data_IF_891980104142
#
_entry.id   IF_891980104142
#
_cell.length_a   1.000
_cell.length_b   1.000
_cell.length_c   1.000
_cell.angle_alpha   90.00
_cell.angle_beta   90.00
_cell.angle_gamma   90.00
#
_symmetry.space_group_name_H-M   'P 1'
#
loop_
_entity.id
_entity.type
_entity.pdbx_description
1 polymer ?
#
# COMPACT_ATOMS: atom_id res chain seq x y z
N UNK A 1 15.98 22.96 20.25
CA UNK A 1 16.13 23.15 18.82
C UNK A 1 15.55 23.25 18.03
N UNK A 2 14.34 24.30 18.50
CA UNK A 2 12.84 24.25 17.73
C UNK A 2 13.19 25.60 17.20
N UNK A 3 13.85 26.75 16.74
CA UNK A 3 13.40 28.03 16.58
C UNK A 3 14.07 28.54 15.11
N UNK A 4 15.38 27.53 14.72
CA UNK A 4 16.21 27.65 13.39
C UNK A 4 16.00 27.28 12.32
N UNK A 5 14.50 26.33 12.41
CA UNK A 5 14.30 25.97 11.01
C UNK A 5 13.32 26.56 9.91
N UNK A 6 12.67 27.77 10.61
CA UNK A 6 11.83 29.04 10.19
C UNK A 6 12.86 29.75 8.75
N UNK A 7 13.90 29.77 8.98
CA UNK A 7 14.49 30.90 7.63
C UNK A 7 15.13 30.43 6.50
N UNK A 8 15.35 29.13 6.26
CA UNK A 8 15.71 28.69 5.37
C UNK A 8 14.46 28.05 4.21
N UNK A 9 13.36 28.26 4.46
CA UNK A 9 12.63 27.79 3.92
C UNK A 9 11.91 28.71 2.88
N UNK A 10 12.62 30.18 2.65
CA UNK A 10 12.05 31.31 1.42
C UNK A 10 12.71 31.33 0.39
N UNK A 11 13.99 30.50 0.35
CA UNK A 11 15.07 30.89 -0.88
C UNK A 11 15.53 29.75 -1.61
N UNK A 12 14.74 28.19 -1.43
CA UNK A 12 14.87 27.22 -2.36
C UNK A 12 13.73 27.27 -3.13
N UNK A 13 12.80 27.92 -3.40
CA UNK A 13 11.79 28.05 -4.06
C UNK A 13 11.61 28.36 -5.98
N UNK A 14 13.34 28.04 -6.61
CA UNK A 14 13.20 27.93 -7.90
C UNK A 14 14.48 26.87 -8.15
N UNK A 15 13.60 25.81 -8.33
CA UNK A 15 14.10 24.82 -9.93
C UNK A 15 12.95 23.88 -9.76
N UNK A 16 12.27 22.98 -9.92
CA UNK A 16 11.12 22.09 -10.13
C UNK A 16 12.21 21.29 -11.15
N UNK A 17 12.89 20.24 -10.52
CA UNK A 17 13.26 18.96 -11.42
C UNK A 17 12.03 18.02 -11.65
N UNK A 18 11.40 18.19 -13.15
CA UNK A 18 10.13 17.73 -13.20
C UNK A 18 10.19 16.38 -13.17
N UNK A 19 10.29 15.73 -12.02
CA UNK A 19 10.30 13.73 -12.27
C UNK A 19 8.35 14.09 -12.23
N UNK A 20 7.70 13.63 -13.25
CA UNK A 20 6.26 13.09 -13.32
C UNK A 20 6.12 12.09 -12.57
N UNK A 21 5.44 12.47 -11.35
CA UNK A 21 4.66 11.08 -10.69
C UNK A 21 3.46 10.68 -11.61
N UNK A 22 3.45 9.53 -12.14
CA UNK A 22 2.31 8.78 -13.04
C UNK A 22 1.35 8.37 -12.02
N UNK A 23 0.22 8.72 -12.09
CA UNK A 23 -0.95 8.24 -12.09
C UNK A 23 -0.94 6.75 -11.95
N UNK A 24 -0.88 5.93 -11.08
CA UNK A 24 -1.06 4.93 -11.73
C UNK A 24 -2.57 4.69 -10.55
N UNK A 25 -3.48 5.36 -10.94
CA UNK A 25 -5.15 4.80 -10.57
C UNK A 25 -6.05 5.73 -11.17
N UNK A 26 -7.17 5.23 -11.62
CA UNK A 26 -7.94 6.24 -12.49
C UNK A 26 -9.92 6.37 -11.40
N UNK A 27 -10.39 6.69 -12.12
CA UNK A 27 -12.00 6.51 -11.48
C UNK A 27 -12.46 5.96 -12.26
N UNK A 28 -13.70 5.06 -12.23
CA UNK A 28 -14.73 4.24 -12.83
C UNK A 28 -15.98 4.78 -12.11
N UNK A 29 -16.63 5.05 -13.06
CA UNK A 29 -17.68 6.17 -13.26
C UNK A 29 -18.99 5.19 -13.82
N UNK A 30 -20.20 6.02 -13.55
CA UNK A 30 -21.20 5.53 -14.45
C UNK A 30 -22.81 5.68 -13.88
N UNK A 31 -23.94 5.59 -14.44
CA UNK A 31 -24.97 5.52 -14.33
C UNK A 31 -25.72 3.99 -14.37
N UNK A 32 -26.43 3.69 -13.43
CA UNK A 32 -27.15 2.04 -13.82
C UNK A 32 -28.71 3.01 -13.84
N UNK A 33 -29.41 2.64 -14.67
CA UNK A 33 -30.92 2.77 -14.56
C UNK A 33 -32.05 0.97 -14.63
N UNK A 34 -32.58 1.31 -13.87
CA UNK A 34 -33.60 0.06 -13.98
C UNK A 34 -34.59 0.49 -14.63
N UNK A 35 -35.17 -0.26 -15.62
CA UNK A 35 -36.19 -0.83 -16.40
C UNK A 35 -36.68 0.69 -16.92
N UNK A 36 -35.89 1.91 -17.94
CA UNK A 36 -36.92 2.31 -18.90
C UNK A 36 -37.76 3.80 -18.35
N UNK A 37 -37.73 3.70 -16.58
CA UNK A 37 -38.46 4.94 -16.71
C UNK A 37 -37.43 5.44 -15.43
N UNK A 38 -37.64 6.74 -15.33
CA UNK A 38 -36.53 7.38 -13.99
C UNK A 38 -37.38 7.12 -12.74
N UNK A 39 -38.07 5.81 -12.50
CA UNK A 39 -38.11 5.07 -11.44
C UNK A 39 -36.86 4.85 -10.19
N UNK A 40 -37.21 5.77 -9.21
CA UNK A 40 -36.19 5.68 -7.92
C UNK A 40 -35.32 4.50 -8.41
N UNK A 41 -34.27 4.18 -8.25
CA UNK A 41 -33.28 3.05 -7.74
C UNK A 41 -33.24 3.11 -6.19
N UNK A 42 -33.61 2.05 -5.58
CA UNK A 42 -33.23 1.60 -4.46
C UNK A 42 -31.83 1.49 -4.19
N UNK A 43 -31.24 1.80 -2.82
CA UNK A 43 -30.05 2.16 -2.67
C UNK A 43 -29.03 1.08 -3.13
N UNK A 44 -28.48 0.67 -4.82
CA UNK A 44 -28.24 -0.70 -5.26
C UNK A 44 -26.73 -0.62 -4.57
N UNK A 45 -26.12 -1.39 -4.12
CA UNK A 45 -24.90 -1.80 -4.01
C UNK A 45 -24.16 -2.55 -5.34
N UNK A 46 -23.49 -1.34 -5.43
CA UNK A 46 -22.30 -1.79 -6.72
C UNK A 46 -20.93 -1.73 -5.94
N UNK A 47 -20.36 -3.80 -6.34
CA UNK A 47 -19.04 -3.84 -6.06
C UNK A 47 -17.79 -3.91 -7.42
N UNK A 48 -17.16 -3.83 -7.42
CA UNK A 48 -16.13 -3.64 -8.18
C UNK A 48 -15.03 -4.58 -7.75
N UNK A 49 -14.84 -5.45 -8.36
CA UNK A 49 -14.54 -7.05 -8.40
C UNK A 49 -12.94 -7.05 -9.49
N UNK A 50 -11.86 -7.15 -8.98
CA UNK A 50 -10.30 -7.53 -9.84
C UNK A 50 -10.71 -8.97 -10.78
N UNK A 51 -10.41 -9.21 -11.88
CA UNK A 51 -10.45 -10.73 -12.50
C UNK A 51 -9.81 -11.67 -12.25
N UNK A 52 -8.31 -11.44 -12.39
CA UNK A 52 -7.43 -12.17 -12.00
C UNK A 52 -7.80 -12.90 -10.61
N UNK A 53 -8.03 -12.18 -9.21
CA UNK A 53 -8.05 -12.68 -8.17
C UNK A 53 -9.53 -12.83 -7.49
N UNK A 54 -10.66 -12.18 -8.42
CA UNK A 54 -11.96 -12.14 -7.71
C UNK A 54 -12.03 -11.54 -6.98
N UNK A 55 -11.13 -10.72 -5.66
CA UNK A 55 -11.48 -10.09 -5.16
C UNK A 55 -12.24 -8.64 -5.25
N UNK A 56 -12.89 -8.31 -4.30
CA UNK A 56 -14.10 -7.18 -4.16
C UNK A 56 -12.86 -6.03 -3.63
N UNK A 57 -12.65 -4.82 -4.56
CA UNK A 57 -11.47 -3.81 -4.09
C UNK A 57 -12.11 -2.53 -3.79
N UNK A 58 -13.65 -1.83 -4.01
CA UNK A 58 -14.23 -1.01 -3.64
C UNK A 58 -15.89 -1.66 -3.58
N UNK A 59 -16.70 -1.22 -2.77
CA UNK A 59 -17.78 -1.02 -2.62
C UNK A 59 -19.08 0.52 -2.40
N UNK A 60 -19.38 0.79 -3.42
CA UNK A 60 -19.89 1.80 -3.33
C UNK A 60 -21.52 1.41 -3.54
N UNK A 61 -22.40 2.64 -3.32
CA UNK A 61 -23.81 2.83 -3.24
C UNK A 61 -24.42 3.84 -4.38
N UNK A 62 -25.13 3.37 -5.43
CA UNK A 62 -25.34 4.13 -6.34
C UNK A 62 -26.54 5.27 -5.62
N UNK A 63 -26.23 6.99 -6.27
CA UNK A 63 -27.68 7.63 -5.88
C UNK A 63 -28.88 7.55 -5.79
N UNK A 64 -29.88 8.40 -5.41
CA UNK A 64 -31.33 8.64 -5.71
C UNK A 64 -31.24 8.90 -7.38
N UNK A 65 -30.16 9.42 -8.20
CA UNK A 65 -30.26 8.98 -9.88
C UNK A 65 -29.62 8.22 -10.60
N UNK A 66 -28.93 6.82 -9.87
CA UNK A 66 -28.34 6.18 -10.29
C UNK A 66 -27.29 6.12 -10.44
N UNK A 67 -26.60 7.39 -9.84
CA UNK A 67 -25.12 7.84 -10.48
C UNK A 67 -24.11 7.03 -9.37
N UNK A 68 -22.78 6.29 -9.65
CA UNK A 68 -21.96 5.90 -8.90
C UNK A 68 -20.54 6.30 -9.14
N UNK A 69 -19.76 6.05 -8.15
CA UNK A 69 -18.07 6.84 -8.49
C UNK A 69 -17.49 5.86 -7.77
N UNK A 70 -15.99 4.86 -8.20
CA UNK A 70 -15.39 4.07 -7.93
C UNK A 70 -13.74 5.21 -7.88
N UNK A 71 -13.38 5.78 -6.60
CA UNK A 71 -11.76 6.33 -6.60
C UNK A 71 -10.50 5.21 -6.61
N UNK A 72 -9.72 6.27 -7.28
CA UNK A 72 -8.38 5.48 -6.83
C UNK A 72 -8.41 4.11 -7.19
N UNK A 73 -9.19 3.39 -8.86
CA UNK A 73 -8.70 2.35 -8.88
C UNK A 73 -7.20 2.15 -9.75
N UNK A 74 -6.66 0.94 -9.28
CA UNK A 74 -5.35 0.74 -10.09
C UNK A 74 -5.55 0.55 -11.58
N UNK A 75 -4.49 -0.03 -12.19
CA UNK A 75 -4.88 0.20 -13.27
C UNK A 75 -4.82 -1.28 -13.71
N UNK A 76 -5.64 -2.37 -14.17
CA UNK A 76 -6.24 -3.47 -14.64
C UNK A 76 -7.91 -4.17 -15.15
N UNK A 77 -8.32 -5.33 -14.75
CA UNK A 77 -9.35 -5.70 -15.13
C UNK A 77 -10.29 -5.91 -13.92
N UNK A 78 -11.17 -5.48 -14.28
CA UNK A 78 -12.18 -5.18 -13.30
C UNK A 78 -13.55 -5.41 -13.75
N UNK A 79 -14.48 -6.83 -13.00
CA UNK A 79 -15.82 -6.73 -13.48
C UNK A 79 -16.56 -6.12 -12.09
N UNK A 80 -17.47 -5.26 -12.45
CA UNK A 80 -18.67 -4.48 -12.08
C UNK A 80 -19.79 -5.06 -12.18
N UNK A 81 -20.16 -5.65 -10.30
CA UNK A 81 -21.03 -6.18 -10.12
C UNK A 81 -22.40 -5.82 -9.32
N UNK A 82 -23.30 -5.13 -10.05
CA UNK A 82 -24.77 -4.58 -9.46
C UNK A 82 -25.74 -5.72 -8.81
N UNK A 83 -25.67 -5.32 -7.34
CA UNK A 83 -26.45 -6.17 -6.20
C UNK A 83 -27.63 -5.16 -5.61
N UNK A 84 -28.56 -6.22 -5.68
CA UNK A 84 -30.21 -5.76 -5.50
C UNK A 84 -30.39 -7.49 -4.58
N UNK A 85 -30.29 -6.85 -3.37
CA UNK A 85 -30.32 -8.13 -2.37
C UNK A 85 -29.66 -9.05 -2.54
N UNK A 86 -30.51 -10.37 -2.89
CA UNK A 86 -29.47 -11.81 -2.98
C UNK A 86 -29.48 -12.00 -4.44
N UNK A 87 -29.56 -11.02 -5.43
CA UNK A 87 -29.40 -11.34 -6.69
C UNK A 87 -28.03 -10.16 -7.13
N UNK A 88 -27.26 -10.57 -7.90
CA UNK A 88 -26.34 -9.86 -9.18
C UNK A 88 -26.98 -9.65 -10.45
N UNK A 89 -27.62 -9.13 -10.75
CA UNK A 89 -28.32 -8.76 -11.79
C UNK A 89 -27.38 -8.58 -13.13
N UNK A 90 -26.39 -7.41 -12.76
CA UNK A 90 -25.41 -7.54 -13.84
C UNK A 90 -24.03 -7.63 -13.41
N UNK A 91 -23.05 -7.82 -14.30
CA UNK A 91 -21.68 -8.34 -14.23
C UNK A 91 -20.98 -7.32 -15.59
N UNK A 92 -20.60 -6.39 -15.66
CA UNK A 92 -20.05 -5.41 -16.40
C UNK A 92 -18.42 -5.99 -16.75
N UNK A 93 -17.80 -6.17 -17.58
CA UNK A 93 -16.24 -6.27 -17.63
C UNK A 93 -15.28 -5.30 -17.95
N UNK A 94 -14.67 -4.56 -17.62
CA UNK A 94 -14.22 -2.83 -17.48
C UNK A 94 -12.81 -3.39 -17.43
N UNK A 95 -12.16 -2.27 -18.43
CA UNK A 95 -10.42 -2.47 -18.18
C UNK A 95 -9.98 -0.85 -18.07
N UNK A 96 -9.30 -0.82 -16.61
CA UNK A 96 -8.53 0.21 -16.45
C UNK A 96 -7.37 0.20 -16.98
N UNK A 97 -6.69 0.66 -17.95
CA UNK A 97 -5.57 1.05 -19.01
C UNK A 97 -5.22 2.56 -18.29
N UNK A 98 -5.85 3.41 -17.71
CA UNK A 98 -4.90 4.85 -17.61
C UNK A 98 -6.19 5.85 -16.78
N UNK A 99 -5.00 6.63 -16.20
CA UNK A 99 -5.60 7.55 -15.35
C UNK A 99 -7.07 8.49 -15.84
N UNK A 100 -7.47 7.95 -17.18
CA UNK A 100 -8.51 9.07 -17.84
C UNK A 100 -9.58 8.12 -17.13
N UNK A 101 -10.71 8.99 -16.47
CA UNK A 101 -11.90 8.42 -15.98
C UNK A 101 -12.70 7.11 -16.39
N UNK A 102 -12.80 5.90 -16.34
CA UNK A 102 -13.52 4.95 -17.07
C UNK A 102 -15.34 5.51 -16.93
N UNK A 103 -16.37 5.55 -18.23
CA UNK A 103 -17.59 6.24 -18.11
C UNK A 103 -18.31 4.68 -18.63
N UNK A 104 -19.09 3.96 -17.68
CA UNK A 104 -20.25 3.16 -17.76
C UNK A 104 -21.60 3.51 -17.90
N UNK A 105 -22.51 3.19 -18.80
CA UNK A 105 -23.87 3.24 -18.43
C UNK A 105 -24.24 1.53 -18.46
N UNK A 106 -24.96 1.09 -17.18
CA UNK A 106 -25.66 0.15 -17.08
C UNK A 106 -27.34 0.17 -17.09
N UNK A 107 -27.76 -0.74 -18.26
CA UNK A 107 -28.87 -0.57 -18.28
C UNK A 107 -29.79 -1.64 -18.15
N UNK A 108 -30.82 -2.43 -17.44
CA UNK A 108 -31.07 -2.58 -16.96
C UNK A 108 -32.41 -3.79 -17.85
N UNK A 109 -32.37 -2.84 -18.98
CA UNK A 109 -33.52 -3.43 -20.03
C UNK A 109 -32.75 -4.67 -21.28
N UNK A 110 -31.80 -5.05 -20.66
CA UNK A 110 -30.67 -6.27 -20.81
C UNK A 110 -31.36 -6.95 -19.78
N UNK A 111 -32.55 -8.04 -19.62
CA UNK A 111 -32.88 -9.04 -19.01
C UNK A 111 -32.01 -10.07 -19.96
N UNK A 112 -31.16 -10.66 -19.76
CA UNK A 112 -30.73 -12.22 -19.99
C UNK A 112 -31.79 -13.12 -19.28
N UNK A 113 -32.68 -13.23 -19.93
CA UNK A 113 -33.57 -14.20 -19.89
C UNK A 113 -32.36 -15.91 -19.81
N UNK A 114 -31.96 -16.55 -18.72
CA UNK A 114 -31.50 -17.55 -19.04
C UNK A 114 -31.84 -18.67 -19.72
N UNK A 115 -31.47 -18.34 -21.25
CA UNK A 115 -31.86 -19.69 -22.26
C UNK A 115 -31.36 -21.35 -21.40
N UNK A 116 -31.86 -22.20 -21.66
CA UNK A 116 -31.60 -23.32 -21.48
C UNK A 116 -30.29 -23.69 -21.53
N UNK A 117 -29.03 -23.78 -20.90
CA UNK A 117 -27.37 -24.02 -21.27
C UNK A 117 -27.77 -24.82 -22.96
N UNK A 118 -27.90 -24.39 -24.22
CA UNK A 118 -27.01 -25.07 -25.06
C UNK A 118 -25.92 -24.29 -24.96
N UNK A 119 -24.42 -25.82 -24.65
CA UNK A 119 -23.03 -25.43 -24.95
C UNK A 119 -23.20 -24.84 -26.31
N UNK A 120 -23.42 -23.80 -26.99
CA UNK A 120 -22.85 -23.57 -28.55
C UNK A 120 -21.30 -22.89 -27.90
N UNK A 121 -20.24 -23.09 -28.38
CA UNK A 121 -19.07 -22.28 -28.39
C UNK A 121 -19.31 -21.01 -28.80
N UNK A 122 -19.28 -19.96 -27.86
CA UNK A 122 -19.21 -18.96 -27.95
C UNK A 122 -18.36 -18.31 -29.52
N UNK A 123 -18.60 -17.52 -30.28
CA UNK A 123 -17.40 -17.32 -31.71
C UNK A 123 -16.88 -16.42 -31.18
N UNK A 124 -15.49 -16.84 -31.01
CA UNK A 124 -14.26 -16.24 -31.12
C UNK A 124 -14.09 -15.00 -30.71
N UNK A 125 -14.50 -14.35 -29.64
CA UNK A 125 -14.65 -12.97 -29.43
C UNK A 125 -12.85 -12.79 -28.75
N UNK A 126 -11.66 -11.86 -29.24
CA UNK A 126 -11.04 -11.62 -29.11
C UNK A 126 -10.98 -11.38 -27.15
N UNK A 127 -10.45 -12.30 -26.28
CA UNK A 127 -10.34 -11.63 -24.89
C UNK A 127 -10.27 -9.99 -24.62
N UNK A 128 -10.67 -9.34 -24.53
CA UNK A 128 -10.13 -8.17 -24.27
C UNK A 128 -9.28 -7.77 -23.55
N UNK A 129 -8.37 -8.68 -22.98
CA UNK A 129 -6.85 -8.74 -22.25
C UNK A 129 -6.02 -8.20 -23.43
N UNK A 130 -6.54 -8.10 -24.84
CA UNK A 130 -5.55 -7.02 -26.04
C UNK A 130 -4.98 -5.71 -25.51
N UNK A 131 -4.74 -5.23 -24.33
CA UNK A 131 -4.14 -3.79 -24.20
C UNK A 131 -3.01 -4.22 -22.96
N UNK A 132 -3.14 -5.07 -21.81
CA UNK A 132 -1.88 -5.15 -20.68
C UNK A 132 -0.89 -6.46 -21.25
N UNK A 133 0.13 -5.87 -21.53
CA UNK A 133 0.79 -6.50 -21.87
C UNK A 133 2.07 -6.70 -20.33
N UNK A 134 1.43 -6.05 -19.21
CA UNK A 134 1.70 -6.28 -17.64
C UNK A 134 1.75 -7.83 -17.10
N UNK A 135 2.35 -8.09 -16.26
CA UNK A 135 2.10 -9.32 -15.41
C UNK A 135 2.00 -8.44 -13.91
N UNK A 136 1.01 -8.54 -13.19
CA UNK A 136 0.95 -8.25 -12.16
C UNK A 136 0.08 -9.30 -11.08
N UNK A 137 0.34 -8.74 -9.60
CA UNK A 137 -0.53 -9.18 -9.01
C UNK A 137 -1.31 -9.10 -7.81
N UNK A 138 -2.77 -8.88 -7.62
CA UNK A 138 -3.55 -8.20 -6.90
C UNK A 138 -3.90 -8.66 -5.62
N UNK A 139 -3.29 -7.89 -4.40
CA UNK A 139 -3.83 -8.65 -3.12
C UNK A 139 -4.81 -7.13 -2.75
N UNK A 140 -6.29 -7.74 -2.34
CA UNK A 140 -7.36 -6.88 -1.90
C UNK A 140 -7.43 -7.61 0.02
N UNK A 141 -8.07 -6.73 0.94
CA UNK A 141 -7.89 -6.33 2.10
C UNK A 141 -8.17 -8.14 2.29
N UNK A 142 -8.77 -8.87 1.86
CA UNK A 142 -9.29 -10.01 2.10
C UNK A 142 -8.31 -10.91 2.19
N UNK A 143 -7.59 -10.94 1.02
CA UNK A 143 -6.45 -11.53 0.80
C UNK A 143 -5.24 -11.59 1.63
N UNK A 144 -5.06 -10.02 1.76
CA UNK A 144 -3.96 -9.70 2.70
C UNK A 144 -4.26 -10.87 4.10
N UNK A 145 -5.48 -10.53 4.66
CA UNK A 145 -5.73 -11.07 5.98
C UNK A 145 -5.83 -12.61 6.35
N UNK A 146 -5.95 -13.40 5.14
CA UNK A 146 -5.64 -14.87 4.88
C UNK A 146 -4.07 -15.29 4.90
N UNK A 147 -2.89 -14.35 4.72
CA UNK A 147 -1.58 -14.55 4.42
C UNK A 147 -0.95 -14.21 5.83
N UNK A 148 -0.51 -15.57 5.62
CA UNK A 148 0.17 -16.19 6.81
C UNK A 148 1.05 -14.63 7.55
N UNK A 149 0.91 -14.11 8.35
CA UNK A 149 2.35 -13.27 8.72
C UNK A 149 2.53 -13.21 10.19
N UNK A 150 3.50 -13.29 10.48
CA UNK A 150 3.84 -13.34 12.18
C UNK A 150 3.82 -12.33 12.91
N UNK A 151 3.08 -11.33 12.15
CA UNK A 151 2.90 -9.87 12.65
C UNK A 151 2.75 -8.73 11.59
N UNK A 152 1.17 -7.94 11.52
CA UNK A 152 0.87 -6.77 10.77
C UNK A 152 1.96 -6.20 10.10
N UNK A 153 3.47 -5.26 10.70
CA UNK A 153 4.22 -5.03 9.47
C UNK A 153 5.04 -5.73 8.68
N UNK A 154 5.03 -7.03 8.84
CA UNK A 154 5.22 -7.97 7.76
C UNK A 154 4.23 -8.32 6.63
N UNK A 155 3.84 -7.73 6.60
CA UNK A 155 2.22 -8.03 5.75
C UNK A 155 2.74 -7.88 4.30
N UNK A 156 3.29 -6.79 4.02
CA UNK A 156 3.69 -6.13 2.81
C UNK A 156 4.96 -7.35 2.20
N UNK A 157 5.85 -7.62 3.29
CA UNK A 157 6.83 -8.74 2.40
C UNK A 157 5.60 -10.12 2.41
N UNK A 158 5.16 -10.45 3.26
CA UNK A 158 4.47 -11.62 2.85
C UNK A 158 3.50 -11.68 1.49
N UNK A 159 2.69 -10.35 1.28
CA UNK A 159 2.85 -10.39 -0.12
C UNK A 159 3.25 -10.49 -1.09
N UNK A 160 4.63 -9.95 -0.82
CA UNK A 160 5.42 -9.88 -2.48
C UNK A 160 5.85 -11.53 -2.02
N UNK A 161 6.36 -11.89 -0.66
CA UNK A 161 6.84 -13.58 -0.85
C UNK A 161 5.22 -14.78 -1.47
N UNK A 162 4.29 -14.18 -1.67
CA UNK A 162 3.16 -15.20 -1.94
C UNK A 162 3.08 -14.89 -3.65
N UNK A 163 3.96 -13.59 -4.16
CA UNK A 163 3.99 -13.16 -5.35
C UNK A 163 5.07 -13.84 -6.22
N UNK A 164 4.39 -14.93 -7.67
CA UNK A 164 5.38 -15.63 -7.93
C UNK A 164 6.83 -15.03 -9.10
N UNK A 165 7.81 -15.42 -8.43
CA UNK A 165 8.66 -15.19 -8.81
C UNK A 165 9.84 -13.84 -8.07
N UNK A 166 9.01 -13.97 -7.01
CA UNK A 166 9.58 -13.34 -5.51
C UNK A 166 10.48 -14.38 -4.47
N UNK A 167 11.84 -13.80 -4.75
CA UNK A 167 12.97 -15.04 -3.72
C UNK A 167 13.12 -13.80 -2.51
N UNK A 168 13.10 -14.19 -1.44
CA UNK A 168 13.73 -13.45 -0.33
C UNK A 168 15.13 -13.77 -0.31
N UNK A 169 16.57 -12.28 0.19
CA UNK A 169 17.65 -12.24 0.31
C UNK A 169 17.87 -12.62 1.66
N UNK A 170 19.03 -12.94 1.95
CA UNK A 170 19.86 -12.97 3.49
C UNK A 170 19.86 -11.69 4.24
N UNK A 171 19.16 -10.37 3.95
CA UNK A 171 19.14 -9.33 4.61
C UNK A 171 17.93 -8.92 4.70
N UNK A 172 16.81 -9.85 4.00
CA UNK A 172 15.44 -8.92 4.13
C UNK A 172 15.10 -8.09 2.85
N UNK A 173 16.26 -8.34 1.85
CA UNK A 173 15.77 -7.61 0.89
C UNK A 173 15.19 -8.61 -0.37
N UNK A 174 13.88 -8.48 -0.92
CA UNK A 174 13.00 -9.44 -1.97
C UNK A 174 13.31 -9.20 -3.52
N UNK A 175 14.14 -10.22 -4.44
CA UNK A 175 14.23 -10.19 -5.68
C UNK A 175 13.25 -10.57 -6.41
N UNK A 176 12.79 -10.37 -7.17
CA UNK A 176 11.51 -10.27 -8.62
C UNK A 176 12.32 -10.99 -9.78
N UNK A 177 11.91 -12.13 -9.85
CA UNK A 177 13.12 -12.72 -11.06
C UNK A 177 14.21 -12.61 -10.79
N UNK A 178 14.57 -13.08 -10.04
CA UNK A 178 16.18 -12.91 -9.80
C UNK A 178 17.10 -11.92 -10.00
N UNK A 179 16.41 -10.95 -10.10
CA UNK A 179 17.03 -9.21 -10.59
C UNK A 179 17.84 -8.67 -9.54
N UNK A 180 18.38 -7.51 -9.07
CA UNK A 180 19.09 -6.14 -8.88
C UNK A 180 18.65 -5.92 -6.95
N UNK A 181 17.03 -6.63 -6.58
CA UNK A 181 16.29 -6.50 -5.42
C UNK A 181 16.09 -5.08 -5.77
N UNK A 182 15.37 -4.20 -6.83
CA UNK A 182 15.17 -2.82 -6.61
C UNK A 182 14.20 -2.75 -7.12
N UNK A 183 13.09 -2.75 -5.95
CA UNK A 183 11.33 -2.54 -5.95
C UNK A 183 11.09 -1.31 -6.00
N UNK A 184 10.13 -0.85 -6.64
CA UNK A 184 9.80 0.65 -6.73
C UNK A 184 8.41 0.36 -5.80
N UNK A 185 8.51 1.23 -5.05
CA UNK A 185 7.14 1.26 -4.22
C UNK A 185 6.48 3.02 -4.44
N UNK A 186 4.81 2.61 -4.84
CA UNK A 186 4.05 3.61 -4.91
C UNK A 186 2.92 3.63 -3.80
N UNK A 187 2.99 4.86 -3.42
CA UNK A 187 1.78 4.60 -2.73
C UNK A 187 0.71 6.12 -3.03
N UNK A 188 -0.63 5.44 -3.10
CA UNK A 188 -1.26 6.32 -3.47
C UNK A 188 -0.96 7.34 -4.84
N UNK A 189 -0.08 6.61 -5.21
CA UNK A 189 0.45 7.68 -7.00
C UNK A 189 1.89 8.40 -6.64
N UNK A 190 2.18 8.28 -5.37
CA UNK A 190 3.67 9.35 -5.03
C UNK A 190 4.45 7.76 -4.80
N UNK A 191 5.75 8.22 -5.55
CA UNK A 191 6.86 7.49 -5.44
C UNK A 191 7.59 7.49 -4.36
N UNK A 192 7.80 6.02 -3.71
CA UNK A 192 8.81 6.34 -2.79
C UNK A 192 10.09 5.61 -2.50
N UNK A 193 10.95 6.75 -2.58
CA UNK A 193 12.27 6.25 -3.08
C UNK A 193 12.85 5.47 -2.34
N UNK A 194 13.97 4.51 -2.28
CA UNK A 194 14.57 3.37 -1.69
C UNK A 194 13.72 2.13 -1.37
N UNK A 195 14.83 1.00 -0.88
CA UNK A 195 14.62 -0.06 -0.95
C UNK A 195 13.95 0.08 0.31
N UNK A 196 12.46 -0.55 0.17
CA UNK A 196 11.38 -0.63 1.67
C UNK A 196 11.63 -2.18 2.44
N UNK A 197 12.98 -2.40 3.37
CA UNK A 197 13.00 -3.42 3.77
C UNK A 197 12.97 -2.97 5.66
N UNK A 198 12.62 -4.47 5.92
CA UNK A 198 12.62 -4.19 7.37
C UNK A 198 13.72 -3.96 8.49
N UNK A 199 14.82 -4.06 7.44
CA UNK A 199 16.21 -3.84 8.56
C UNK A 199 16.13 -2.31 8.27
N UNK A 200 16.28 -1.50 6.82
CA UNK A 200 16.65 -0.83 6.36
C UNK A 200 15.82 0.36 6.44
N UNK A 201 14.50 0.59 6.58
CA UNK A 201 13.69 1.00 6.58
C UNK A 201 11.97 0.90 7.57
N UNK A 202 11.32 2.23 8.14
CA UNK A 202 10.08 1.55 8.64
C UNK A 202 9.29 1.33 7.38
N UNK A 203 8.68 -0.11 7.23
CA UNK A 203 7.57 -0.44 6.12
C UNK A 203 6.15 0.28 6.14
N UNK A 204 5.80 0.30 5.21
CA UNK A 204 4.01 0.85 5.54
C UNK A 204 3.32 -0.29 6.05
N UNK A 205 2.66 0.59 7.04
CA UNK A 205 1.37 -1.03 7.65
C UNK A 205 0.76 -1.06 6.68
N UNK A 206 0.39 -2.15 6.05
CA UNK A 206 -0.62 -2.65 5.67
C UNK A 206 -1.69 -2.34 5.79
N UNK A 207 -2.28 -2.75 7.08
CA UNK A 207 -3.59 -2.74 7.87
C UNK A 207 -4.36 -1.18 7.40
N UNK A 208 -3.67 -0.41 7.09
CA UNK A 208 -4.24 1.67 6.37
C UNK A 208 -4.04 1.42 4.57
N UNK A 209 -4.28 0.09 4.14
CA UNK A 209 -4.04 -0.25 2.78
C UNK A 209 -5.15 -0.82 2.52
N UNK A 210 -5.74 -0.19 1.15
CA UNK A 210 -7.09 -0.93 0.86
C UNK A 210 -6.78 -2.07 -0.06
N UNK A 211 -5.43 -1.97 -0.88
CA UNK A 211 -5.30 -3.12 -1.72
C UNK A 211 -3.41 -2.67 -2.26
N UNK A 212 -2.67 -3.49 -2.62
CA UNK A 212 -1.79 -3.91 -3.16
C UNK A 212 -1.25 -4.52 -4.51
N UNK A 213 -0.82 -4.13 -5.22
CA UNK A 213 -0.52 -4.40 -6.21
C UNK A 213 0.71 -4.75 -6.97
N UNK A 214 1.16 -5.48 -7.40
CA UNK A 214 2.47 -6.07 -7.29
C UNK A 214 2.72 -6.42 -9.14
N UNK A 215 3.30 -5.28 -9.94
CA UNK A 215 3.70 -5.59 -11.21
C UNK A 215 5.53 -5.97 -11.19
N UNK A 216 4.89 -7.26 -11.91
CA UNK A 216 6.11 -8.03 -12.04
C UNK A 216 7.04 -7.88 -13.58
N UNK A 217 6.06 -7.96 -14.87
CA UNK A 217 6.29 -7.97 -16.08
C UNK A 217 5.59 -6.90 -16.43
N UNK A 218 6.25 -6.55 -17.86
CA UNK A 218 5.63 -5.17 -18.67
C UNK A 218 5.90 -4.14 -18.21
N UNK A 219 6.97 -3.68 -17.57
CA UNK A 219 7.28 -2.66 -16.78
C UNK A 219 7.75 -1.90 -18.26
N UNK A 220 7.71 -0.75 -18.29
CA UNK A 220 7.96 0.50 -18.92
C UNK A 220 9.21 0.98 -18.62
N UNK A 221 10.09 1.03 -19.93
CA UNK A 221 11.38 1.15 -19.92
C UNK A 221 11.98 2.83 -19.06
N UNK A 222 11.06 3.56 -19.38
CA UNK A 222 11.13 4.60 -18.24
C UNK A 222 11.38 4.24 -16.61
N UNK A 223 10.77 2.83 -16.10
CA UNK A 223 11.48 2.61 -14.85
C UNK A 223 12.27 1.88 -14.99
N UNK A 224 13.52 2.34 -13.68
CA UNK A 224 14.30 1.59 -14.09
C UNK A 224 14.42 0.63 -12.64
N UNK A 225 13.22 -0.48 -12.21
CA UNK A 225 12.88 -1.16 -11.49
C UNK A 225 12.74 -2.70 -11.54
N UNK A 226 12.85 -3.89 -11.01
CA UNK A 226 12.84 -4.90 -11.12
C UNK A 226 11.21 -5.31 -10.73
N UNK A 227 10.38 -4.78 -10.02
CA UNK A 227 8.84 -4.69 -9.83
C UNK A 227 8.54 -3.18 -9.04
N UNK A 228 7.55 -2.98 -9.96
CA UNK A 228 6.91 -1.99 -8.67
C UNK A 228 5.32 -2.35 -7.90
N UNK A 229 5.50 -1.74 -6.39
CA UNK A 229 4.59 -2.29 -5.76
C UNK A 229 3.70 -0.89 -5.34
N UNK A 230 2.80 -0.94 -6.15
CA UNK A 230 1.52 -0.15 -6.00
C UNK A 230 0.94 -0.22 -4.51
N UNK A 231 0.46 0.66 -3.64
CA UNK A 231 0.15 0.49 -2.60
C UNK A 231 -1.12 1.67 -2.85
N UNK A 232 -2.73 1.30 -2.62
CA UNK A 232 -3.76 1.97 -2.25
C UNK A 232 -4.40 2.19 -1.10
N UNK A 233 -4.23 3.04 -0.58
CA UNK A 233 -4.85 3.16 0.95
C UNK A 233 -6.11 3.28 1.09
N UNK A 234 -6.65 3.22 2.01
CA UNK A 234 -7.82 3.16 2.16
C UNK A 234 -8.82 4.71 2.50
N UNK A 235 -10.26 5.08 2.10
CA UNK A 235 -10.66 6.30 1.74
C UNK A 235 -12.13 6.13 2.46
N UNK A 236 -12.26 7.19 3.24
CA UNK A 236 -13.74 7.49 3.67
C UNK A 236 -14.91 7.76 2.73
N UNK A 237 -14.55 7.91 1.42
CA UNK A 237 -15.34 8.84 0.38
C UNK A 237 -16.53 7.45 0.19
N UNK A 238 -17.61 8.15 -0.02
CA UNK A 238 -18.52 6.68 -0.80
C UNK A 238 -19.04 5.95 0.66
N UNK A 239 -18.23 5.71 1.78
CA UNK A 239 -18.74 5.20 2.79
C UNK A 239 -18.94 5.67 4.31
N UNK A 240 -20.22 5.22 4.80
CA UNK A 240 -20.71 5.53 5.63
C UNK A 240 -19.70 6.13 7.38
N UNK A 241 -19.76 6.70 8.12
CA UNK A 241 -18.89 7.21 9.44
C UNK A 241 -18.79 5.64 10.05
N UNK A 242 -17.80 5.29 9.54
CA UNK A 242 -17.34 4.19 10.75
C UNK A 242 -16.29 3.81 11.85
N UNK A 243 -15.83 3.52 12.67
CA UNK A 243 -14.86 2.96 13.43
C UNK A 243 -14.53 1.49 13.73
N UNK A 244 -13.52 1.04 13.11
CA UNK A 244 -12.80 0.03 13.43
C UNK A 244 -11.50 -0.45 14.37
N UNK A 245 -11.56 -1.60 15.25
CA UNK A 245 -10.10 -1.80 15.97
C UNK A 245 -10.24 -3.29 15.84
N UNK A 246 -8.93 -3.97 16.01
CA UNK A 246 -8.06 -4.89 16.26
C UNK A 246 -7.32 -5.31 17.02
N UNK A 247 -6.96 -6.00 17.61
CA UNK A 247 -6.03 -6.43 18.36
C UNK A 247 -5.35 -8.22 18.67
N UNK A 248 -4.37 -8.09 18.67
CA UNK A 248 -3.75 -9.37 18.26
C UNK A 248 -2.34 -10.04 19.24
N UNK A 249 -2.67 -11.04 19.75
CA UNK A 249 -1.48 -11.86 20.65
C UNK A 249 -0.87 -13.09 20.14
N UNK A 250 0.35 -13.28 20.43
CA UNK A 250 0.82 -14.38 19.65
C UNK A 250 1.90 -14.45 20.25
N UNK A 251 3.07 -15.81 19.79
CA UNK A 251 4.67 -16.10 19.85
C UNK A 251 5.13 -15.03 20.31
N UNK A 252 6.43 -15.09 20.70
CA UNK A 252 7.58 -14.30 21.31
C UNK A 252 6.80 -12.92 21.57
N UNK A 253 5.91 -13.23 22.82
CA UNK A 253 5.82 -11.80 23.50
C UNK A 253 4.59 -10.49 22.43
N UNK A 254 4.40 -11.66 20.85
CA UNK A 254 4.05 -10.56 19.78
C UNK A 254 2.50 -10.38 20.40
N UNK A 255 2.42 -8.75 20.37
CA UNK A 255 1.01 -7.88 20.30
C UNK A 255 1.05 -7.05 19.19
N UNK A 256 -0.02 -6.40 18.95
CA UNK A 256 -0.41 -5.42 18.01
C UNK A 256 -1.89 -5.29 18.15
N UNK A 257 -2.03 -3.63 17.81
CA UNK A 257 -2.89 -3.34 18.21
C UNK A 257 -3.27 -2.69 17.31
N UNK A 258 -4.38 -1.89 16.33
CA UNK A 258 -5.15 -1.19 15.11
C UNK A 258 -6.18 -0.73 15.60
N UNK A 259 -6.43 0.57 15.67
CA UNK A 259 -7.43 1.40 15.22
C UNK A 259 -7.33 2.33 13.85
N UNK A 260 -9.07 2.41 13.13
CA UNK A 260 -9.10 3.26 12.04
C UNK A 260 -10.84 3.74 12.27
N UNK A 261 -10.71 5.02 11.76
CA UNK A 261 -11.72 5.30 11.31
C UNK A 261 -11.91 6.31 9.93
N UNK A 262 -12.76 6.01 9.19
CA UNK A 262 -13.19 5.98 8.01
C UNK A 262 -14.73 6.70 7.77
N UNK A 263 -14.29 7.67 6.56
CA UNK A 263 -16.25 7.89 6.61
C UNK A 263 -16.33 9.29 5.46
N UNK A 264 -17.18 9.40 4.84
CA UNK A 264 -17.81 10.44 4.37
C UNK A 264 -18.36 11.64 5.04
N UNK A 265 -18.02 13.21 5.10
CA UNK A 265 -18.36 14.28 5.71
C UNK A 265 -18.91 14.81 4.59
N UNK A 266 -20.54 15.05 4.54
CA UNK A 266 -20.88 15.40 3.65
C UNK A 266 -20.96 15.00 2.11
N UNK A 267 -21.38 15.56 1.30
CA UNK A 267 -21.46 15.17 -0.36
C UNK A 267 -20.07 14.73 -0.97
N UNK A 268 -18.29 15.77 -0.23
CA UNK A 268 -17.58 15.44 -1.28
C UNK A 268 -16.47 15.38 -0.41
N UNK A 269 -16.42 14.75 0.86
CA UNK A 269 -15.31 14.83 1.68
C UNK A 269 -15.29 13.34 2.03
N UNK A 270 -14.41 13.11 2.24
CA UNK A 270 -13.75 11.32 1.94
C UNK A 270 -12.44 11.87 3.63
N UNK A 271 -13.01 11.32 4.76
CA UNK A 271 -11.77 11.17 5.56
C UNK A 271 -11.32 9.38 6.22
N UNK A 272 -9.90 9.18 6.40
CA UNK A 272 -9.54 8.29 6.91
C UNK A 272 -8.51 8.85 7.66
N UNK A 273 -8.37 7.80 8.87
CA UNK A 273 -7.38 7.96 9.90
C UNK A 273 -6.84 6.52 10.30
N UNK A 274 -6.22 6.13 10.06
CA UNK A 274 -5.39 4.71 11.08
C UNK A 274 -4.45 4.68 11.71
N UNK A 275 -4.43 4.05 12.79
CA UNK A 275 -3.22 3.82 13.44
C UNK A 275 -2.95 2.77 14.32
N UNK A 276 -1.41 2.02 13.48
CA UNK A 276 -1.45 0.59 14.37
C UNK A 276 -0.15 0.04 15.51
N UNK A 277 0.12 0.20 16.73
CA UNK A 277 1.43 -0.42 16.99
C UNK A 277 1.33 -1.90 17.35
N UNK A 278 2.92 -2.37 17.53
CA UNK A 278 3.66 -3.81 18.15
C UNK A 278 4.42 -3.93 18.66
N UNK A 279 4.54 -5.27 19.42
CA UNK A 279 5.75 -5.38 19.87
C UNK A 279 5.76 -6.53 19.53
N UNK A 280 7.35 -6.76 19.59
CA UNK A 280 7.78 -8.27 19.63
C UNK A 280 8.91 -9.02 20.20
N UNK A 281 9.43 -9.94 20.36
CA UNK A 281 10.80 -10.32 20.92
C UNK A 281 11.23 -11.09 19.85
N UNK A 282 10.72 -11.12 18.39
CA UNK A 282 11.66 -12.12 17.35
C UNK A 282 11.27 -11.38 16.45
N UNK A 283 11.62 -9.78 15.90
CA UNK A 283 11.80 -8.89 14.77
C UNK A 283 12.42 -9.52 13.84
N UNK A 284 13.94 -9.73 13.59
CA UNK A 284 14.66 -10.08 13.08
C UNK A 284 14.28 -11.52 12.87
N UNK A 285 15.38 -12.43 11.63
CA UNK A 285 15.46 -13.47 11.19
C UNK A 285 16.72 -14.14 11.26
N UNK A 286 17.50 -14.00 12.01
CA UNK A 286 19.09 -14.46 12.51
C UNK A 286 18.84 -16.05 12.47
N UNK A 287 20.12 -16.37 11.86
CA UNK A 287 20.09 -18.04 12.01
C UNK A 287 20.72 -18.03 13.27
N UNK A 288 19.96 -18.78 13.74
CA UNK A 288 20.29 -19.59 15.52
C UNK A 288 20.05 -20.93 15.67
N UNK A 289 20.51 -21.94 16.24
CA UNK A 289 19.74 -23.10 16.86
C UNK A 289 19.85 -23.14 18.09
N UNK A 290 19.56 -21.65 18.96
CA UNK A 290 19.42 -21.63 19.98
C UNK A 290 18.36 -20.71 20.71
N UNK A 291 18.09 -20.22 21.93
CA UNK A 291 17.28 -18.60 22.07
C UNK A 291 18.04 -17.84 21.41
N UNK A 292 16.99 -17.39 21.02
CA UNK A 292 17.38 -15.67 20.36
C UNK A 292 17.31 -14.56 21.91
N UNK A 293 18.31 -14.00 21.72
CA UNK A 293 18.41 -13.74 22.97
C UNK A 293 18.65 -11.69 21.40
N UNK A 294 17.84 -10.83 22.29
CA UNK A 294 18.05 -9.33 21.87
C UNK A 294 17.87 -9.16 20.29
N UNK A 295 16.57 -9.56 20.59
CA UNK A 295 15.12 -9.15 19.21
C UNK A 295 14.36 -8.90 19.35
N UNK A 296 14.00 -7.88 20.76
CA UNK A 296 12.38 -7.04 20.45
C UNK A 296 12.83 -5.83 19.87
N UNK A 297 11.51 -5.71 19.15
CA UNK A 297 11.06 -4.72 18.73
C UNK A 297 9.55 -4.12 19.15
N UNK A 298 9.68 -2.59 18.65
CA UNK A 298 8.40 -1.95 18.93
C UNK A 298 8.61 -1.57 17.50
N UNK A 299 6.84 -1.39 16.91
CA UNK A 299 6.49 -0.35 15.41
C UNK A 299 5.63 0.13 16.32
N UNK A 300 5.03 1.50 15.03
CA UNK A 300 3.55 2.19 15.17
C UNK A 300 4.05 2.84 14.16
N UNK A 301 2.83 2.90 13.47
CA UNK A 301 2.26 4.20 11.88
C UNK A 301 1.09 4.37 12.31
N UNK A 302 0.74 5.61 11.91
CA UNK A 302 -0.08 6.54 11.81
C UNK A 302 -0.20 6.91 10.37
N UNK A 303 -1.05 6.78 9.80
CA UNK A 303 -1.97 7.25 8.54
C UNK A 303 -3.10 7.71 8.43
N UNK A 304 -2.76 9.48 8.03
CA UNK A 304 -3.93 10.53 7.96
C UNK A 304 -4.62 10.50 6.42
N UNK A 305 -5.91 10.35 5.85
CA UNK A 305 -6.17 11.01 4.39
C UNK A 305 -7.04 11.74 4.28
N UNK A 306 -7.24 12.78 3.98
CA UNK A 306 -8.24 13.97 3.31
C UNK A 306 -8.38 13.70 1.89
N UNK A 307 -9.49 13.17 1.46
CA UNK A 307 -10.25 13.33 -0.16
C UNK A 307 -11.07 14.03 -0.30
N UNK A 308 -10.98 15.20 -1.31
CA UNK A 308 -12.00 16.08 -1.76
C UNK A 308 -12.43 16.06 -2.80
N UNK A 309 -13.70 15.69 -3.28
CA UNK A 309 -13.88 15.64 -4.55
C UNK A 309 -15.12 17.25 -5.34
N UNK A 310 -14.60 17.93 -5.27
CA UNK A 310 -15.54 19.21 -5.45
C UNK A 310 -16.14 19.38 -6.35
N UNK A 311 -15.96 18.37 -7.45
CA UNK A 311 -17.25 18.44 -8.86
C UNK A 311 -16.61 17.01 -9.20
N UNK A 312 -17.15 16.67 -10.27
CA UNK A 312 -16.88 15.74 -10.75
C UNK A 312 -15.62 15.42 -11.14
N UNK A 313 -15.29 16.34 -12.11
CA UNK A 313 -14.06 16.78 -12.87
C UNK A 313 -12.78 16.74 -11.94
N UNK A 314 -12.28 17.07 -10.78
CA UNK A 314 -11.30 17.48 -10.10
C UNK A 314 -11.71 16.34 -8.72
N UNK A 315 -10.24 15.86 -8.08
CA UNK A 315 -10.25 15.64 -7.18
C UNK A 315 -9.20 15.18 -6.55
N UNK A 316 -8.95 16.26 -5.11
CA UNK A 316 -7.75 16.55 -4.14
C UNK A 316 -7.68 15.54 -2.93
N UNK A 317 -6.22 15.05 -3.01
CA UNK A 317 -6.60 14.07 -1.66
C UNK A 317 -4.43 14.46 -1.26
N UNK A 318 -5.29 14.34 0.44
CA UNK A 318 -3.99 14.91 1.32
C UNK A 318 -3.70 13.65 2.19
N UNK A 319 -2.27 13.64 2.19
CA UNK A 319 -2.22 12.01 3.18
C UNK A 319 -1.05 12.56 3.58
N UNK A 320 -0.81 12.20 4.58
CA UNK A 320 -0.09 12.09 5.99
C UNK A 320 0.23 10.97 6.49
N UNK A 321 1.85 10.77 7.00
CA UNK A 321 1.90 9.65 7.36
C UNK A 321 3.06 9.28 8.39
N UNK A 322 2.86 9.39 9.72
CA UNK A 322 4.19 8.87 10.61
C UNK A 322 4.38 7.71 10.89
N UNK A 323 5.68 7.27 10.50
CA UNK A 323 6.12 5.96 11.62
C UNK A 323 7.27 5.27 12.04
N UNK A 324 7.45 4.86 13.24
CA UNK A 324 8.88 4.83 14.20
C UNK A 324 8.79 3.47 14.19
N UNK A 325 9.93 2.68 13.81
CA UNK A 325 10.24 1.39 14.08
C UNK A 325 11.66 1.22 15.22
N UNK A 326 11.60 0.55 16.12
CA UNK A 326 13.25 0.00 17.25
C UNK A 326 12.75 -0.82 17.11
N UNK A 327 13.89 -1.90 17.26
CA UNK A 327 14.39 -3.13 17.07
C UNK A 327 15.92 -3.38 17.83
N UNK A 328 16.04 -4.10 18.56
CA UNK A 328 17.75 -4.90 18.81
C UNK A 328 17.99 -5.90 17.65
N UNK A 329 19.38 -5.78 17.56
CA UNK A 329 20.12 -6.77 16.76
C UNK A 329 20.63 -7.88 17.68
N UNK A 330 19.49 -8.93 16.89
CA UNK A 330 19.94 -10.55 17.78
C UNK A 330 21.62 -10.68 17.82
N UNK A 331 21.64 -11.26 19.22
CA UNK A 331 23.09 -11.61 19.79
C UNK A 331 23.36 -13.37 18.64
N UNK A 332 24.63 -13.41 18.74
CA UNK A 332 24.94 -14.78 17.83
C UNK A 332 25.16 -15.89 18.57
N UNK A 333 25.84 -15.31 20.14
CA UNK A 333 25.01 -15.91 21.11
C UNK A 333 24.26 -15.45 22.62
N UNK A 334 24.16 -16.35 23.41
CA UNK A 334 22.88 -15.88 24.79
C UNK A 334 23.59 -15.46 25.43
N UNK A 335 25.24 -15.74 25.86
CA UNK A 335 26.13 -14.82 26.82
C UNK A 335 27.00 -13.48 25.76
N UNK A 336 26.39 -13.21 24.94
CA UNK A 336 26.89 -12.01 24.17
C UNK A 336 26.50 -10.58 25.22
N UNK A 337 27.64 -9.65 25.78
CA UNK A 337 26.75 -8.98 26.07
C UNK A 337 26.07 -7.53 25.05
N UNK A 338 26.56 -7.46 24.27
CA UNK A 338 25.89 -6.60 22.96
C UNK A 338 24.23 -5.81 23.18
N UNK A 339 24.06 -4.99 22.51
CA UNK A 339 22.95 -4.15 23.24
C UNK A 339 22.76 -2.99 21.48
N UNK A 340 22.74 -3.20 21.08
CA UNK A 340 22.87 -3.15 19.33
C UNK A 340 21.62 -1.91 18.85
N UNK A 341 21.15 -1.35 19.05
CA UNK A 341 19.90 -1.49 18.49
C UNK A 341 19.57 -0.07 17.57
N UNK A 342 18.70 -0.29 16.42
CA UNK A 342 18.37 0.47 15.37
C UNK A 342 17.03 1.55 15.68
N UNK A 343 17.03 2.51 15.30
CA UNK A 343 15.42 3.44 15.15
C UNK A 343 16.04 3.60 13.73
N UNK A 344 14.14 3.91 13.33
CA UNK A 344 13.87 3.93 11.97
C UNK A 344 12.60 4.75 11.97
N UNK A 345 12.73 5.90 11.65
CA UNK A 345 11.64 6.97 11.85
C UNK A 345 10.94 7.39 10.22
N UNK A 346 9.80 7.51 9.44
CA UNK A 346 9.88 7.88 8.64
C UNK A 346 8.14 8.70 8.60
N UNK A 347 8.42 9.97 7.99
CA UNK A 347 7.31 10.98 7.92
C UNK A 347 7.44 11.33 6.06
N UNK A 348 6.00 11.47 6.24
CA UNK A 348 5.61 11.97 4.77
C UNK A 348 4.20 12.87 4.61
N UNK A 349 4.10 13.77 4.04
CA UNK A 349 3.23 14.53 3.77
C UNK A 349 2.98 14.33 2.10
N UNK A 350 1.97 14.19 1.60
CA UNK A 350 1.39 13.96 0.20
C UNK A 350 0.35 15.39 0.04
N UNK A 351 0.12 15.78 -1.41
CA UNK A 351 -0.71 16.18 -1.64
C UNK A 351 -1.14 15.84 -3.21
N UNK A 352 -2.23 15.65 -3.70
CA UNK A 352 -2.21 15.04 -4.82
C UNK A 352 -3.81 16.03 -5.46
N UNK A 353 -3.59 16.07 -6.95
CA UNK A 353 -5.03 17.34 -7.43
C UNK A 353 -4.75 15.97 -8.40
N UNK A 354 -6.08 15.68 -8.97
CA UNK A 354 -6.28 15.16 -10.58
C UNK A 354 -7.94 15.94 -11.20
N UNK A 355 -7.70 16.12 -12.33
CA UNK A 355 -8.25 16.98 -12.82
C UNK A 355 -8.79 16.52 -14.17
N UNK A 356 -9.59 16.08 -14.46
CA UNK A 356 -10.17 16.00 -15.64
C UNK A 356 -10.35 16.93 -16.76
N UNK A 357 -9.33 17.28 -17.63
CA UNK A 357 -9.75 17.98 -19.01
C UNK A 357 -11.02 18.22 -19.80
N UNK A 358 -10.76 16.93 -20.60
CA UNK A 358 -12.27 16.44 -21.25
C UNK A 358 -12.00 14.83 -20.99
N UNK A 359 -13.37 14.35 -21.91
CA UNK A 359 -13.23 13.00 -21.74
C UNK A 359 -12.32 12.48 -22.42
N UNK A 360 -10.66 13.06 -22.69
CA UNK A 360 -9.99 11.94 -23.63
C UNK A 360 -8.26 12.51 -22.26
N UNK A 361 -8.72 13.34 -21.62
CA UNK A 361 -7.27 13.97 -21.29
C UNK A 361 -7.47 14.17 -19.56
N UNK A 362 -6.86 13.90 -18.76
CA UNK A 362 -6.44 13.84 -17.45
C UNK A 362 -4.95 14.55 -16.92
N UNK A 363 -4.97 15.73 -16.23
CA UNK A 363 -4.43 16.50 -15.71
C UNK A 363 -3.60 16.10 -13.88
N UNK A 364 -2.63 15.71 -14.08
CA UNK A 364 -2.34 15.31 -12.67
C UNK A 364 -1.50 15.77 -11.75
N UNK A 365 -1.09 16.50 -11.08
CA UNK A 365 0.07 17.14 -10.02
C UNK A 365 0.15 16.31 -9.07
N UNK A 366 1.25 16.38 -8.12
CA UNK A 366 1.64 15.43 -6.98
C UNK A 366 2.39 16.34 -6.29
N UNK A 367 2.43 16.40 -5.08
CA UNK A 367 3.28 17.71 -4.43
C UNK A 367 3.79 16.71 -3.04
N UNK A 368 4.79 16.32 -2.92
CA UNK A 368 5.08 15.50 -1.75
C UNK A 368 6.42 15.85 -0.70
N UNK A 369 6.98 15.24 0.08
CA UNK A 369 7.77 15.69 1.17
C UNK A 369 8.01 14.41 2.08
N UNK A 370 9.03 13.80 2.07
CA UNK A 370 9.09 12.61 3.12
C UNK A 370 10.52 12.81 3.24
N UNK A 371 10.50 12.27 4.55
CA UNK A 371 11.59 12.51 5.88
C UNK A 371 11.69 10.87 6.33
N UNK A 372 12.81 10.35 6.08
CA UNK A 372 13.60 8.95 6.83
C UNK A 372 14.41 9.37 7.44
N UNK A 373 14.83 9.07 8.84
CA UNK A 373 15.52 9.13 9.83
C UNK A 373 16.03 7.44 10.06
N UNK A 374 17.41 6.86 10.37
CA UNK A 374 17.66 6.02 10.60
C UNK A 374 18.74 6.57 11.45
N UNK A 375 18.65 5.78 13.27
CA UNK A 375 19.98 5.75 13.98
C UNK A 375 20.31 4.75 14.53
N UNK A 376 21.28 4.36 14.76
CA UNK A 376 22.24 3.09 14.93
C UNK A 376 22.87 3.53 16.28
N UNK A 377 22.10 2.74 17.31
CA UNK A 377 23.32 2.75 18.43
C UNK A 377 24.08 1.73 19.19
N UNK A 378 25.40 1.82 19.06
CA UNK A 378 26.06 1.15 19.64
C UNK A 378 25.87 0.44 20.77
N UNK A 379 26.21 -0.31 20.97
CA UNK A 379 26.55 -1.32 22.17
C UNK A 379 27.45 -0.12 22.98
N UNK A 380 27.07 -0.11 24.53
CA UNK A 380 28.33 0.81 25.30
C UNK A 380 29.45 0.04 25.20
N UNK A 381 30.63 1.28 25.00
CA UNK A 381 32.23 0.60 25.34
C UNK A 381 32.41 -0.31 26.36
N UNK A 382 32.36 -1.20 25.95
CA UNK A 382 32.95 -2.32 26.92
C UNK A 382 34.53 -2.27 26.87
N UNK A 383 35.16 -1.76 27.98
CA UNK A 383 36.17 -2.22 28.06
C UNK A 383 36.89 -3.57 28.03
N UNK A 384 36.91 -4.18 26.85
CA UNK A 384 37.45 -5.44 26.50
C UNK A 384 38.67 -5.79 27.27
N UNK A 385 38.17 -7.04 28.12
CA UNK A 385 39.46 -7.34 28.87
C UNK A 385 40.37 -7.69 27.83
N UNK A 386 42.14 -8.43 28.26
CA UNK A 386 42.64 -8.68 27.36
C UNK A 386 42.31 -10.32 26.54
N UNK A 387 41.72 -10.76 27.36
CA UNK A 387 40.99 -11.99 26.38
C UNK A 387 39.97 -11.91 25.66
N UNK A 388 38.56 -10.97 25.56
CA UNK A 388 37.41 -10.40 24.87
C UNK A 388 38.54 -9.52 23.87
N UNK A 389 39.84 -9.02 24.27
CA UNK A 389 40.20 -8.20 22.64
C UNK A 389 41.06 -9.11 21.93
N UNK A 390 41.36 -9.85 22.11
CA UNK A 390 42.16 -10.93 21.53
C UNK A 390 41.16 -11.56 20.93
N UNK A 391 39.84 -12.02 21.36
CA UNK A 391 39.01 -12.96 20.87
C UNK A 391 37.92 -11.66 19.63
N UNK A 392 37.82 -10.90 19.83
CA UNK A 392 37.60 -9.70 18.66
C UNK A 392 38.34 -9.20 17.67
N UNK A 393 39.85 -9.33 17.86
CA UNK A 393 40.89 -9.57 17.07
C UNK A 393 40.48 -11.09 16.20
N UNK A 394 40.67 -11.91 16.44
CA UNK A 394 40.07 -13.45 16.18
C UNK A 394 39.13 -13.58 15.34
N UNK A 395 37.97 -12.56 15.61
CA UNK A 395 36.67 -12.74 14.91
C UNK A 395 36.53 -11.57 13.99
N UNK A 396 37.44 -10.64 13.88
CA UNK A 396 37.49 -9.51 12.81
C UNK A 396 36.53 -8.43 13.37
N UNK A 397 36.07 -8.30 14.42
CA UNK A 397 35.00 -7.27 15.10
C UNK A 397 35.76 -5.87 15.27
N UNK A 398 37.05 -5.53 14.92
CA UNK A 398 37.93 -4.87 15.38
C UNK A 398 37.07 -3.33 15.23
N UNK A 399 36.21 -3.12 14.53
CA UNK A 399 35.34 -1.89 14.69
C UNK A 399 34.29 -1.47 14.50
N UNK A 400 33.66 -1.81 16.14
CA UNK A 400 31.98 -1.37 16.36
C UNK A 400 32.20 -0.76 18.04
N UNK A 401 33.26 0.73 17.88
CA UNK A 401 33.17 0.82 19.11
C UNK A 401 32.27 2.49 18.79
N UNK A 402 31.22 2.80 19.94
CA UNK A 402 30.87 4.28 20.24
C UNK A 402 30.12 4.87 19.26
N UNK A 403 30.45 4.76 18.19
CA UNK A 403 29.86 5.86 17.59
C UNK A 403 27.98 6.58 16.96
N UNK A 404 27.65 7.39 17.50
CA UNK A 404 26.04 7.44 17.16
C UNK A 404 26.07 7.71 15.43
N UNK A 405 25.66 7.29 14.78
CA UNK A 405 25.51 7.51 13.28
C UNK A 405 24.35 7.67 12.94
N UNK A 406 23.95 9.14 12.54
CA UNK A 406 22.98 9.58 12.12
C UNK A 406 22.72 9.73 10.69
N UNK A 407 21.84 9.39 9.63
CA UNK A 407 21.84 9.00 8.50
C UNK A 407 20.52 10.35 8.59
N UNK A 408 20.35 10.92 7.73
CA UNK A 408 19.35 11.79 6.96
C UNK A 408 19.32 12.24 5.62
N UNK A 409 17.70 11.12 4.96
CA UNK A 409 18.00 10.84 3.49
C UNK A 409 16.88 12.10 3.55
#
# INVERSE_FOLDING_TARGET
MLVRTLAVCCLALLIPLLLGAQVHSSSVRGTVRLGGSQARSPRLRLVLREVSSGTPIATTTADSSGNFAFHGVPFGSYDLEVVEGKSVPIVARIAVSSAVPVWIELDTLRSYTAQPIAVESPPWQEPSSSRQTTTHWFFGEQDRMLLPTPMGQRTIEAVLMNTPGVVPDEDGRLHIRGESAQLHYVLDGIPITGNMTRVYSSLFNAATARSIDVLTGGIGAEYNADGIVTITTKSGLGQPLAVHGAASVGSYASREAMVEALGQLGSNVGLYLGGTAMHTDRFLDPISSGPITHDDANAQSILAKLTIVPNQRLEIAALGMVNATSYAIPNQHPTSTQDQRHQLDDDMLGLRATAQLDTAAVASVALYTRRAHAELTSSRLLTLDSTQYARAIMDNEKFFIGSRRQYRT
#
